data_IF_894753029933
#
_entry.id   IF_894753029933
#
_cell.length_a   1.000
_cell.length_b   1.000
_cell.length_c   1.000
_cell.angle_alpha   90.00
_cell.angle_beta   90.00
_cell.angle_gamma   90.00
#
_symmetry.space_group_name_H-M   'P 1'
#
loop_
_entity.id
_entity.type
_entity.pdbx_description
1 polymer ?
#
# COMPACT_ATOMS: atom_id res chain seq x y z
N UNK A 1 30.67 11.08 -23.47
CA UNK A 1 29.24 10.16 -23.43
C UNK A 1 28.12 11.06 -23.43
N UNK A 2 27.57 10.84 -24.08
CA UNK A 2 26.47 11.83 -24.03
C UNK A 2 25.43 11.73 -22.81
N UNK A 3 24.72 12.55 -22.37
CA UNK A 3 23.87 12.61 -20.88
C UNK A 3 22.52 12.36 -21.97
N UNK A 4 21.97 10.84 -21.68
CA UNK A 4 20.79 10.73 -21.59
C UNK A 4 19.91 12.04 -21.29
N UNK A 5 19.01 12.09 -22.20
CA UNK A 5 17.97 13.51 -21.59
C UNK A 5 17.11 12.71 -20.88
N UNK A 6 16.96 13.48 -19.86
CA UNK A 6 15.89 13.08 -18.94
C UNK A 6 14.19 13.21 -19.39
N UNK A 7 13.87 11.70 -19.48
CA UNK A 7 12.72 11.80 -19.94
C UNK A 7 11.32 12.80 -20.00
N UNK A 8 11.46 13.43 -18.86
CA UNK A 8 10.41 14.48 -18.55
C UNK A 8 9.54 13.49 -17.05
N UNK A 9 10.27 12.91 -16.97
CA UNK A 9 9.44 12.14 -15.90
C UNK A 9 9.52 12.95 -14.51
N UNK A 10 8.41 12.87 -13.38
CA UNK A 10 8.60 13.55 -12.24
C UNK A 10 10.02 12.98 -11.28
N UNK A 11 10.76 13.89 -10.78
CA UNK A 11 12.04 13.97 -10.17
C UNK A 11 11.42 13.33 -8.97
N UNK A 12 10.76 12.28 -8.21
CA UNK A 12 10.52 11.58 -7.26
C UNK A 12 11.77 11.12 -6.17
N UNK A 13 11.13 11.70 -5.15
CA UNK A 13 12.58 11.81 -3.85
C UNK A 13 11.72 10.92 -3.08
N UNK A 14 12.38 9.52 -2.61
CA UNK A 14 11.78 8.55 -1.62
C UNK A 14 12.25 7.40 -2.57
N UNK A 15 11.26 6.16 -1.24
CA UNK A 15 11.39 4.96 -2.04
C UNK A 15 10.38 4.44 -3.30
N UNK A 16 10.76 4.00 -4.27
CA UNK A 16 10.51 3.89 -5.45
C UNK A 16 9.08 3.23 -5.33
N UNK A 17 9.17 2.25 -4.72
CA UNK A 17 7.84 2.04 -4.40
C UNK A 17 6.61 2.62 -3.33
N UNK A 18 6.99 3.35 -3.03
CA UNK A 18 6.18 4.26 -2.77
C UNK A 18 5.65 5.43 -3.02
N UNK A 19 7.15 6.01 -4.81
CA UNK A 19 6.58 7.20 -5.61
C UNK A 19 5.74 6.55 -6.41
N UNK A 20 5.89 5.41 -6.30
CA UNK A 20 5.19 4.43 -7.90
C UNK A 20 3.65 4.36 -7.16
N UNK A 21 3.28 4.40 -6.08
CA UNK A 21 1.92 4.15 -5.57
C UNK A 21 1.46 5.64 -5.84
N UNK A 22 2.18 6.82 -5.45
CA UNK A 22 1.47 8.17 -5.68
C UNK A 22 1.16 8.53 -7.27
N UNK A 23 2.30 8.08 -8.36
CA UNK A 23 1.77 8.22 -9.54
C UNK A 23 0.37 7.33 -9.95
N UNK A 24 0.44 6.53 -9.20
CA UNK A 24 -0.92 5.79 -9.46
C UNK A 24 -2.27 6.58 -8.96
N UNK A 25 -2.04 6.49 -7.43
CA UNK A 25 -2.96 8.00 -7.00
C UNK A 25 -3.44 8.70 -8.58
N UNK A 26 -2.56 9.61 -8.96
CA UNK A 26 -2.53 10.54 -9.94
C UNK A 26 -3.10 10.20 -11.01
N UNK A 27 -2.80 8.66 -11.63
CA UNK A 27 -3.20 8.40 -12.71
C UNK A 27 -5.34 7.69 -12.59
N UNK A 28 -4.71 7.78 -11.58
CA UNK A 28 -6.42 7.63 -11.15
C UNK A 28 -7.57 8.89 -10.87
N UNK A 29 -6.87 9.85 -11.21
CA UNK A 29 -7.16 11.09 -10.91
C UNK A 29 -7.16 11.63 -9.45
N UNK A 30 -6.69 11.23 -8.84
CA UNK A 30 -7.16 11.31 -7.48
C UNK A 30 -5.59 12.76 -7.06
N UNK A 31 -5.99 13.65 -5.99
CA UNK A 31 -4.51 14.03 -5.30
C UNK A 31 -4.30 13.81 -3.75
N UNK A 32 -2.85 13.41 -3.49
CA UNK A 32 -2.48 12.72 -2.49
C UNK A 32 -2.13 14.42 -1.71
N UNK A 33 -2.11 15.30 -2.55
CA UNK A 33 -1.86 16.54 -1.84
C UNK A 33 -3.18 17.03 -0.98
N UNK A 34 -4.29 16.89 -1.72
CA UNK A 34 -5.60 17.41 -1.32
C UNK A 34 -5.53 15.76 0.28
N UNK A 35 -4.96 15.00 0.17
CA UNK A 35 -5.47 14.26 1.83
C UNK A 35 -4.60 14.54 2.61
N UNK A 36 -3.34 14.88 2.70
CA UNK A 36 -2.17 15.22 3.26
C UNK A 36 -2.71 17.05 3.16
N UNK A 37 -3.52 17.62 3.32
CA UNK A 37 -3.95 19.08 3.42
C UNK A 37 -5.13 18.40 3.96
N UNK A 38 -6.02 17.61 4.25
CA UNK A 38 -6.63 17.06 5.35
C UNK A 38 -6.26 15.79 6.33
N UNK A 39 -5.23 15.61 6.11
CA UNK A 39 -4.94 14.64 7.37
C UNK A 39 -3.50 14.99 7.43
N UNK A 40 -2.45 16.10 8.18
CA UNK A 40 -1.46 16.29 7.61
C UNK A 40 -0.56 15.35 8.44
N UNK A 41 0.61 15.52 8.70
CA UNK A 41 1.70 14.77 9.17
C UNK A 41 1.14 14.55 10.65
N UNK A 42 1.10 15.95 11.44
CA UNK A 42 1.33 16.40 12.67
C UNK A 42 0.04 15.71 13.37
N UNK A 43 -0.71 15.71 12.69
CA UNK A 43 -1.92 15.02 13.37
C UNK A 43 -2.06 13.65 13.01
N UNK A 44 -1.30 12.44 12.86
CA UNK A 44 -0.74 11.25 12.69
C UNK A 44 -0.53 11.07 13.89
N UNK A 45 -1.45 9.58 14.49
CA UNK A 45 -1.30 9.61 16.12
C UNK A 45 -0.21 8.69 16.33
N UNK A 46 0.33 7.51 15.20
CA UNK A 46 1.33 6.91 15.27
C UNK A 46 2.12 7.16 14.11
N UNK A 47 3.13 6.71 13.56
CA UNK A 47 4.32 5.96 12.19
C UNK A 47 4.78 5.21 13.00
N UNK A 48 4.72 3.60 12.43
CA UNK A 48 5.29 2.33 12.53
C UNK A 48 5.91 2.25 10.98
N UNK A 49 7.73 3.12 10.79
CA UNK A 49 8.49 2.88 9.85
C UNK A 49 8.19 1.47 9.18
N UNK A 50 9.29 1.46 8.44
CA UNK A 50 9.22 0.62 7.85
C UNK A 50 10.21 -0.78 8.71
N UNK A 51 9.50 -1.73 9.05
CA UNK A 51 10.58 -2.81 9.64
C UNK A 51 10.90 -4.01 9.12
N UNK A 52 12.51 -4.94 9.07
CA UNK A 52 12.73 -5.38 8.36
C UNK A 52 12.34 -7.43 8.65
N UNK A 53 11.91 -7.11 10.13
CA UNK A 53 11.12 -8.31 10.85
C UNK A 53 10.05 -8.32 10.30
N UNK A 54 8.69 -6.91 10.21
CA UNK A 54 7.75 -7.17 10.15
C UNK A 54 7.48 -7.25 8.64
N UNK A 55 8.28 -6.69 7.92
CA UNK A 55 8.50 -5.73 6.35
C UNK A 55 7.13 -5.70 5.97
N UNK A 56 6.57 -4.62 7.07
CA UNK A 56 5.92 -3.27 6.53
C UNK A 56 5.67 -2.27 7.45
N UNK A 57 5.05 -1.00 6.71
CA UNK A 57 4.93 0.23 7.63
C UNK A 57 3.20 0.29 7.63
N UNK A 58 3.04 0.88 9.14
CA UNK A 58 1.77 1.37 9.41
C UNK A 58 1.92 2.61 9.58
N UNK A 59 0.66 3.27 9.80
CA UNK A 59 0.37 4.47 10.22
C UNK A 59 -1.04 4.78 11.09
N UNK A 60 -1.36 5.02 12.10
CA UNK A 60 -2.62 5.49 12.40
C UNK A 60 -2.82 6.59 12.66
N UNK A 61 -4.59 6.59 12.16
CA UNK A 61 -4.93 8.10 11.94
C UNK A 61 -6.15 8.13 13.35
N UNK A 62 -6.43 8.70 13.72
CA UNK A 62 -7.27 9.54 14.29
C UNK A 62 -9.04 9.35 13.50
N UNK A 63 -9.61 8.62 13.77
CA UNK A 63 -11.55 9.04 13.62
C UNK A 63 -12.34 9.52 13.94
N UNK A 64 -13.78 9.41 13.89
CA UNK A 64 -14.63 10.12 14.85
C UNK A 64 -14.84 9.23 15.88
N UNK A 65 -14.94 7.81 15.56
CA UNK A 65 -15.38 7.00 17.07
C UNK A 65 -13.61 6.35 16.60
N UNK A 66 -12.45 6.15 17.35
CA UNK A 66 -11.97 5.77 18.08
C UNK A 66 -10.55 5.93 16.67
N UNK A 67 -9.66 4.78 16.33
CA UNK A 67 -8.30 5.00 15.58
C UNK A 67 -8.76 3.66 14.08
N UNK A 68 -7.76 4.36 13.11
CA UNK A 68 -7.53 3.44 12.08
C UNK A 68 -6.22 3.14 11.78
N UNK A 69 -5.82 2.00 11.45
CA UNK A 69 -4.56 1.92 11.41
C UNK A 69 -4.59 1.30 9.44
N UNK A 70 -3.49 2.29 8.89
CA UNK A 70 -3.19 1.83 7.51
C UNK A 70 -2.46 0.82 7.48
N UNK A 71 -1.68 -0.23 7.09
CA UNK A 71 -0.38 -0.92 7.04
C UNK A 71 -0.45 -1.04 4.88
N UNK A 72 0.93 -0.68 5.05
CA UNK A 72 1.33 -1.25 3.97
C UNK A 72 2.80 -2.01 3.66
N UNK A 73 3.03 -3.08 2.95
CA UNK A 73 3.99 -3.72 3.03
C UNK A 73 3.66 -5.13 2.08
N UNK A 74 5.07 -6.56 2.55
CA UNK A 74 5.14 -7.40 1.61
C UNK A 74 3.47 -8.30 1.43
N UNK A 75 2.98 -8.77 0.34
CA UNK A 75 2.36 -9.30 0.26
C UNK A 75 1.77 -10.26 1.48
N UNK A 76 2.38 -11.38 1.09
CA UNK A 76 2.38 -12.60 2.14
C UNK A 76 2.26 -12.45 3.71
N UNK A 77 3.17 -10.97 4.32
CA UNK A 77 2.89 -10.70 5.28
C UNK A 77 1.96 -9.92 6.21
N UNK A 78 1.08 -8.96 5.27
CA UNK A 78 0.01 -8.52 5.36
C UNK A 78 -1.48 -9.04 5.37
N UNK A 79 -1.19 -10.29 3.97
CA UNK A 79 -2.73 -10.70 3.59
C UNK A 79 -2.74 -11.94 5.25
N UNK A 80 -1.64 -12.42 5.50
CA UNK A 80 -1.51 -13.56 6.87
C UNK A 80 -1.84 -12.98 8.20
N UNK A 81 -2.71 -11.27 8.00
CA UNK A 81 -3.16 -10.34 9.59
C UNK A 81 -4.28 -10.18 8.93
N UNK A 82 -4.94 -10.66 7.88
CA UNK A 82 -6.39 -9.85 7.36
C UNK A 82 -7.29 -11.06 7.89
N UNK A 83 -8.18 -10.56 8.17
CA UNK A 83 -9.40 -11.82 8.17
C UNK A 83 -10.39 -11.65 7.38
N UNK A 84 -10.30 -10.09 6.20
CA UNK A 84 -11.22 -10.34 5.71
C UNK A 84 -11.19 -9.16 4.11
N UNK A 85 -11.62 -8.93 2.83
CA UNK A 85 -11.36 -7.97 1.87
C UNK A 85 -12.43 -7.14 1.67
N UNK A 86 -11.94 -6.37 0.92
CA UNK A 86 -12.58 -5.52 0.51
C UNK A 86 -13.27 -6.24 -0.81
N UNK A 87 -14.63 -6.08 -1.11
CA UNK A 87 -15.66 -6.79 -2.18
C UNK A 87 -16.07 -6.05 -2.62
N UNK A 88 -16.30 -6.41 -4.42
CA UNK A 88 -16.71 -4.80 -5.26
C UNK A 88 -17.99 -4.28 -4.97
N UNK A 89 -18.64 -4.12 -3.76
CA UNK A 89 -19.49 -3.15 -3.61
C UNK A 89 -19.48 -2.70 -2.41
N UNK A 90 -18.02 -2.27 -2.34
CA UNK A 90 -17.15 -1.76 -1.07
C UNK A 90 -17.48 -2.54 0.42
N UNK A 91 -17.88 -3.72 0.65
CA UNK A 91 -18.41 -4.21 1.95
C UNK A 91 -17.43 -5.37 2.34
N UNK A 92 -16.69 -5.24 3.03
CA UNK A 92 -16.21 -6.06 3.93
C UNK A 92 -16.85 -7.64 3.53
N UNK A 93 -15.50 -9.01 3.56
CA UNK A 93 -15.92 -10.24 2.19
C UNK A 93 -15.19 -10.67 3.43
N UNK A 94 -15.81 -12.19 3.85
CA UNK A 94 -14.96 -13.11 4.69
C UNK A 94 -13.52 -13.29 3.64
N UNK A 95 -12.02 -13.24 4.61
CA UNK A 95 -11.11 -13.98 3.45
C UNK A 95 -10.89 -15.31 4.87
N UNK A 96 -11.36 -16.61 4.43
CA UNK A 96 -11.15 -17.44 4.63
C UNK A 96 -10.02 -17.91 4.16
N UNK A 97 -9.39 -19.00 5.13
CA UNK A 97 -8.23 -19.63 4.23
C UNK A 97 -8.26 -20.22 2.43
N UNK A 98 -9.05 -21.18 2.24
CA UNK A 98 -9.17 -21.25 0.67
C UNK A 98 -9.05 -20.16 -0.29
N UNK A 99 -9.54 -19.02 0.69
CA UNK A 99 -9.31 -17.48 -0.55
C UNK A 99 -8.12 -16.86 -0.71
N UNK A 100 -7.64 -17.00 0.86
CA UNK A 100 -6.21 -16.97 1.44
C UNK A 100 -5.04 -17.84 0.27
N UNK A 101 -5.38 -18.67 0.58
CA UNK A 101 -4.30 -19.80 -0.47
C UNK A 101 -4.41 -19.36 -1.95
N UNK A 102 -5.65 -19.19 -2.68
CA UNK A 102 -5.66 -18.85 -4.25
C UNK A 102 -5.33 -17.54 -4.43
N UNK A 103 -5.09 -16.35 -3.20
CA UNK A 103 -4.31 -15.29 -3.29
C UNK A 103 -3.23 -15.39 -3.65
N UNK A 104 -2.45 -16.07 -2.39
CA UNK A 104 -1.20 -16.03 -2.49
C UNK A 104 -0.35 -17.04 -3.73
N UNK A 105 -1.04 -18.21 -4.42
CA UNK A 105 -0.50 -18.92 -4.98
C UNK A 105 -1.28 -18.40 -6.45
N UNK A 106 -2.16 -17.82 -6.64
CA UNK A 106 -2.74 -17.34 -7.97
C UNK A 106 -2.00 -15.72 -8.69
N UNK A 107 -2.18 -15.17 -7.52
CA UNK A 107 -1.54 -13.68 -7.78
C UNK A 107 -0.01 -13.21 -6.67
N UNK A 108 0.39 -13.45 -5.60
CA UNK A 108 1.53 -13.25 -5.37
C UNK A 108 2.52 -14.00 -5.37
N UNK A 109 2.76 -15.16 -5.68
CA UNK A 109 3.83 -16.31 -5.97
C UNK A 109 3.97 -15.94 -7.52
N UNK A 110 2.68 -15.84 -8.60
CA UNK A 110 2.64 -15.91 -9.87
C UNK A 110 3.22 -14.42 -10.38
N UNK A 111 3.17 -13.15 -9.72
CA UNK A 111 3.76 -12.11 -9.92
C UNK A 111 4.98 -12.06 -8.85
N UNK A 112 5.49 -12.74 -8.57
CA UNK A 112 7.13 -13.04 -7.89
C UNK A 112 7.51 -13.72 -8.60
N UNK A 113 7.32 -14.99 -9.12
CA UNK A 113 7.80 -15.28 -10.60
C UNK A 113 8.14 -14.57 -11.80
N UNK A 114 7.72 -14.23 -12.34
CA UNK A 114 7.28 -12.46 -13.29
C UNK A 114 8.57 -11.58 -12.43
N UNK A 115 9.30 -11.71 -11.27
CA UNK A 115 10.16 -10.52 -10.99
C UNK A 115 9.71 -9.52 -10.81
N UNK A 116 8.31 -9.59 -10.58
CA UNK A 116 7.31 -8.66 -9.77
C UNK A 116 7.34 -8.56 -8.25
N UNK A 117 7.09 -7.02 -7.23
CA UNK A 117 6.89 -6.99 -5.96
C UNK A 117 5.81 -6.63 -5.74
N UNK A 118 4.69 -7.24 -5.22
CA UNK A 118 3.82 -7.71 -4.72
C UNK A 118 3.79 -6.52 -3.75
N UNK A 119 2.49 -5.68 -3.46
CA UNK A 119 2.62 -5.13 -2.39
C UNK A 119 1.26 -5.04 -2.23
N UNK A 120 0.75 -5.18 -0.80
CA UNK A 120 -0.66 -5.89 0.35
C UNK A 120 -0.92 -4.20 0.95
N UNK A 121 -2.13 -3.69 1.11
CA UNK A 121 -2.44 -2.35 1.84
C UNK A 121 -3.64 -3.10 1.97
N UNK A 122 -4.16 -2.46 3.38
CA UNK A 122 -4.87 -3.12 4.58
C UNK A 122 -4.99 -1.81 5.51
N UNK A 123 -6.57 -2.17 5.97
CA UNK A 123 -6.68 -1.24 7.14
C UNK A 123 -7.69 -1.70 7.80
#
# INVERSE_FOLDING_TARGET
EPKKEDAGLPKQIGNKTECALLDLVKQWNGSYDEIREKIPQDSLTKVYTFNSARKMMSTIIQRDQGYRLYTKGASEMVLAKCTSMIGENNQPKDLNENKRTRITHDVIEKMANDGLRTICIAY
#
